data_IF_348761821688
#
_entry.id   IF_348761821688
#
_cell.length_a   1.000
_cell.length_b   1.000
_cell.length_c   1.000
_cell.angle_alpha   90.00
_cell.angle_beta   90.00
_cell.angle_gamma   90.00
#
_symmetry.space_group_name_H-M   'P 1'
#
loop_
_entity.id
_entity.type
_entity.pdbx_description
1 polymer ?
#
# COMPACT_ATOMS: atom_id res chain seq x y z
N UNK A 1 -19.95 -0.68 -23.36
CA UNK A 1 -19.33 -1.95 -22.98
C UNK A 1 -18.19 -1.88 -22.05
N UNK A 2 -18.08 -1.99 -20.91
CA UNK A 2 -16.62 -2.32 -20.20
C UNK A 2 -15.56 -3.22 -20.81
N UNK A 3 -14.59 -2.34 -21.58
CA UNK A 3 -13.66 -3.12 -21.79
C UNK A 3 -13.15 -4.38 -21.09
N UNK A 4 -13.39 -4.06 -19.58
CA UNK A 4 -12.87 -5.26 -18.58
C UNK A 4 -13.82 -6.35 -18.75
N UNK A 5 -14.93 -6.12 -18.81
CA UNK A 5 -15.84 -6.93 -18.59
C UNK A 5 -15.56 -8.10 -19.93
N UNK A 6 -15.73 -7.94 -21.21
CA UNK A 6 -15.25 -8.73 -22.39
C UNK A 6 -13.99 -9.53 -21.91
N UNK A 7 -13.07 -9.10 -21.55
CA UNK A 7 -11.64 -10.02 -21.40
C UNK A 7 -11.95 -10.54 -20.04
N UNK A 8 -12.59 -10.40 -19.22
CA UNK A 8 -12.62 -11.03 -17.87
C UNK A 8 -14.11 -12.23 -17.82
N UNK A 9 -14.80 -11.51 -18.67
CA UNK A 9 -15.98 -12.93 -18.74
C UNK A 9 -16.23 -14.06 -18.39
N UNK A 10 -16.31 -15.01 -17.20
CA UNK A 10 -16.46 -16.17 -17.20
C UNK A 10 -15.42 -16.91 -16.30
N UNK A 11 -14.51 -15.96 -15.94
CA UNK A 11 -13.12 -16.28 -15.25
C UNK A 11 -13.76 -15.74 -13.39
N UNK A 12 -12.89 -16.45 -12.97
CA UNK A 12 -13.04 -16.08 -11.78
C UNK A 12 -11.51 -15.60 -11.21
N UNK A 13 -11.39 -14.55 -10.56
CA UNK A 13 -10.77 -13.21 -10.58
C UNK A 13 -10.39 -13.38 -8.99
N UNK A 14 -9.22 -13.87 -9.14
CA UNK A 14 -8.59 -13.98 -7.46
C UNK A 14 -8.00 -12.36 -7.34
N UNK A 15 -8.80 -11.34 -6.86
CA UNK A 15 -8.73 -10.34 -6.43
C UNK A 15 -6.99 -10.14 -5.08
N UNK A 16 -5.93 -9.54 -5.26
CA UNK A 16 -5.02 -10.57 -4.14
C UNK A 16 -5.67 -9.03 -3.13
N UNK A 17 -5.55 -9.33 -1.87
CA UNK A 17 -6.29 -8.32 -1.21
C UNK A 17 -5.70 -6.77 -0.39
N UNK A 18 -4.30 -6.82 -0.97
CA UNK A 18 -3.36 -5.75 -1.25
C UNK A 18 -3.28 -5.66 -2.66
N UNK A 19 -3.88 -4.81 -3.39
CA UNK A 19 -3.88 -4.41 -4.67
C UNK A 19 -2.26 -3.55 -4.81
N UNK A 20 -2.13 -2.79 -3.39
CA UNK A 20 -1.05 -1.78 -3.80
C UNK A 20 0.45 -2.41 -4.01
N UNK A 21 0.82 -2.52 -4.97
CA UNK A 21 2.54 -2.49 -5.06
C UNK A 21 3.28 -1.84 -4.01
N UNK A 22 3.41 -2.62 -3.00
CA UNK A 22 4.43 -2.26 -1.67
C UNK A 22 5.50 -1.34 -1.41
N UNK A 23 5.92 -1.29 -2.85
CA UNK A 23 6.93 -0.44 -3.22
C UNK A 23 6.50 1.14 -3.25
N UNK A 24 5.46 0.68 -4.10
CA UNK A 24 5.21 2.78 -4.88
C UNK A 24 4.34 3.08 -3.49
N UNK A 25 3.79 1.90 -2.46
CA UNK A 25 3.48 2.74 -1.37
C UNK A 25 4.56 3.14 -0.37
N UNK A 26 5.59 2.28 -0.50
CA UNK A 26 6.88 2.71 0.61
C UNK A 26 7.83 3.63 -0.57
N UNK A 27 7.73 4.19 -1.21
CA UNK A 27 8.46 5.47 -2.17
C UNK A 27 7.59 6.28 -1.73
N UNK A 28 5.56 6.42 -1.98
CA UNK A 28 4.74 7.57 -1.31
C UNK A 28 4.90 7.92 0.28
N UNK A 29 4.96 6.69 1.07
CA UNK A 29 5.38 6.90 2.70
C UNK A 29 6.50 7.58 2.74
N UNK A 30 7.32 6.93 2.31
CA UNK A 30 8.87 8.07 2.20
C UNK A 30 8.80 9.67 2.00
N UNK A 31 8.35 9.98 0.59
CA UNK A 31 7.87 11.31 0.63
C UNK A 31 7.09 12.08 1.18
N UNK A 32 6.48 11.66 2.08
CA UNK A 32 5.08 12.33 2.45
C UNK A 32 5.43 12.02 4.03
N UNK A 33 6.69 11.40 4.25
CA UNK A 33 7.62 11.11 6.18
C UNK A 33 7.67 12.52 6.32
N UNK A 34 7.23 13.31 6.70
CA UNK A 34 7.68 14.58 7.76
C UNK A 34 8.78 14.33 9.02
N UNK A 35 8.90 12.88 9.53
CA UNK A 35 9.96 12.69 10.66
C UNK A 35 8.78 12.58 12.09
N UNK A 36 7.67 13.14 12.12
CA UNK A 36 6.50 12.90 12.99
C UNK A 36 5.29 12.47 13.01
N UNK A 37 4.90 12.37 11.42
CA UNK A 37 4.13 11.72 10.82
C UNK A 37 3.23 10.20 10.96
N UNK A 38 4.20 9.25 11.76
CA UNK A 38 4.27 8.01 11.39
C UNK A 38 2.45 7.59 11.54
N UNK A 39 1.73 8.24 12.39
CA UNK A 39 0.19 7.68 12.99
C UNK A 39 -0.55 8.37 12.24
N UNK A 40 -0.31 9.01 11.21
CA UNK A 40 -1.34 9.80 10.49
C UNK A 40 -0.93 8.77 8.74
N UNK A 41 0.17 8.36 8.42
CA UNK A 41 0.60 7.23 7.67
C UNK A 41 -0.11 6.02 7.52
N UNK A 42 0.07 5.68 8.79
CA UNK A 42 -0.40 4.26 9.36
C UNK A 42 -2.21 4.47 8.82
N UNK A 43 -2.82 5.33 9.50
CA UNK A 43 -4.38 5.85 9.57
C UNK A 43 -4.51 5.37 7.68
N UNK A 44 -3.75 6.38 6.97
CA UNK A 44 -3.94 6.90 5.69
C UNK A 44 -3.92 5.56 4.73
N UNK A 45 -2.96 4.79 5.05
CA UNK A 45 -2.41 3.48 4.38
C UNK A 45 -3.30 2.20 4.27
N UNK A 46 -3.26 2.24 5.64
CA UNK A 46 -4.35 0.90 6.27
C UNK A 46 -2.94 -0.06 6.71
N UNK A 47 -1.71 0.80 7.00
CA UNK A 47 -0.67 -0.42 7.38
C UNK A 47 -0.43 -0.27 9.23
N UNK A 48 0.07 -1.53 9.67
CA UNK A 48 0.57 -1.56 10.55
C UNK A 48 1.66 -0.94 10.87
N UNK A 49 2.06 -0.27 12.01
CA UNK A 49 3.29 0.66 12.32
C UNK A 49 4.56 -0.01 12.01
N UNK A 50 4.67 -1.37 12.28
CA UNK A 50 6.17 -1.81 11.93
C UNK A 50 5.98 -1.62 10.48
N UNK A 51 5.40 -2.11 9.26
CA UNK A 51 5.33 -2.11 7.94
C UNK A 51 5.56 -0.44 7.73
N UNK A 52 4.94 0.49 8.40
CA UNK A 52 5.53 2.19 8.12
C UNK A 52 6.92 2.09 8.40
N UNK A 53 7.32 1.67 9.60
CA UNK A 53 8.50 1.59 9.83
C UNK A 53 9.72 1.00 9.24
N UNK A 54 9.33 -0.42 8.92
CA UNK A 54 9.90 -0.56 7.94
C UNK A 54 9.94 -0.08 6.42
N UNK A 55 9.36 0.29 5.95
CA UNK A 55 9.14 1.54 4.79
C UNK A 55 9.40 2.74 4.66
N UNK A 56 9.98 2.91 6.09
CA UNK A 56 10.45 4.87 5.94
C UNK A 56 12.14 3.94 6.65
N UNK A 57 12.41 3.00 6.58
CA UNK A 57 14.02 2.73 6.87
C UNK A 57 14.26 2.83 8.26
N UNK A 58 13.05 2.96 9.33
CA UNK A 58 13.53 3.23 10.85
C UNK A 58 13.97 1.54 11.16
N UNK A 59 15.32 1.62 11.50
CA UNK A 59 15.70 -0.30 12.29
C UNK A 59 15.29 0.23 13.83
N UNK A 60 14.04 0.10 14.07
CA UNK A 60 13.83 0.12 15.63
C UNK A 60 14.62 -1.19 16.31
N UNK A 61 15.64 -0.89 17.32
CA UNK A 61 16.99 -1.32 17.56
C UNK A 61 16.07 -1.90 18.85
#
# INVERSE_FOLDING_TARGET
>A
MLKLFTVYRGQLLTLPMRMYAGEKVAKSVKKQFNGHNTAELMHKYDYSQRWISKAIGQRNN
#
